data_IF_293712583538
#
_entry.id   IF_293712583538
#
_cell.length_a   1.000
_cell.length_b   1.000
_cell.length_c   1.000
_cell.angle_alpha   90.00
_cell.angle_beta   90.00
_cell.angle_gamma   90.00
#
_symmetry.space_group_name_H-M   'P 1'
#
loop_
_entity.id
_entity.type
_entity.pdbx_description
1 polymer ?
#
# COMPACT_ATOMS: atom_id res chain seq x y z
N UNK A 1 3.20 14.93 9.97
CA UNK A 1 4.31 13.88 9.50
C UNK A 1 5.08 13.13 11.05
N UNK A 2 5.85 11.39 10.56
CA UNK A 2 6.40 11.11 11.50
C UNK A 2 7.76 11.66 11.37
N UNK A 3 8.02 11.51 12.25
CA UNK A 3 10.03 12.36 12.06
C UNK A 3 10.57 10.88 11.80
N UNK A 4 11.36 12.10 10.53
CA UNK A 4 12.36 11.23 9.48
C UNK A 4 11.61 10.40 8.65
N UNK A 5 10.24 11.27 7.57
CA UNK A 5 9.38 10.46 6.97
C UNK A 5 9.42 11.80 6.09
N UNK A 6 9.05 11.36 4.52
CA UNK A 6 8.96 12.30 3.55
C UNK A 6 7.69 12.57 2.92
N UNK A 7 7.21 13.53 2.36
CA UNK A 7 6.28 13.15 1.82
C UNK A 7 5.98 12.49 0.21
N UNK A 8 5.10 11.39 -0.09
CA UNK A 8 5.56 10.36 -1.42
C UNK A 8 4.76 11.51 -2.47
N UNK A 9 5.47 11.18 -3.54
CA UNK A 9 5.21 11.52 -4.85
C UNK A 9 5.73 10.72 -5.96
N UNK A 10 5.17 10.98 -6.82
CA UNK A 10 5.72 9.89 -7.94
C UNK A 10 7.04 9.81 -8.72
N UNK A 11 7.80 10.24 -7.88
CA UNK A 11 9.29 10.14 -8.04
C UNK A 11 10.30 9.71 -7.23
N UNK A 12 9.67 9.75 -5.92
CA UNK A 12 10.09 8.70 -4.68
C UNK A 12 9.56 7.56 -3.91
N UNK A 13 8.53 6.93 -4.27
CA UNK A 13 7.81 6.04 -4.12
C UNK A 13 8.85 4.60 -4.67
N UNK A 14 8.53 3.60 -3.88
CA UNK A 14 9.72 2.24 -3.88
C UNK A 14 8.98 1.90 -5.53
N UNK A 15 9.60 1.42 -6.52
CA UNK A 15 9.07 0.54 -7.21
C UNK A 15 8.62 -1.15 -6.27
N UNK A 16 7.88 -1.59 -7.25
CA UNK A 16 7.21 -3.29 -6.94
C UNK A 16 7.32 -3.56 -8.24
N UNK A 17 8.06 -4.95 -8.68
CA UNK A 17 7.79 -5.70 -9.77
C UNK A 17 6.92 -6.50 -9.61
N UNK A 18 6.75 -7.87 -10.42
CA UNK A 18 5.59 -8.92 -10.68
C UNK A 18 6.40 -9.85 -9.66
N UNK A 19 7.34 -10.07 -10.03
CA UNK A 19 7.81 -11.31 -9.14
C UNK A 19 8.38 -10.88 -7.64
N UNK A 20 8.40 -9.72 -7.29
CA UNK A 20 8.38 -9.05 -5.84
C UNK A 20 7.21 -9.35 -5.27
N UNK A 21 5.97 -8.90 -5.92
CA UNK A 21 4.49 -9.00 -5.44
C UNK A 21 3.72 -10.67 -5.73
N UNK A 22 4.53 -11.22 -6.60
CA UNK A 22 4.10 -12.57 -5.86
C UNK A 22 4.76 -13.54 -5.20
N UNK A 23 6.29 -13.10 -4.69
CA UNK A 23 6.92 -14.17 -3.33
C UNK A 23 5.97 -13.54 -2.19
N UNK A 24 5.47 -12.06 -2.62
CA UNK A 24 4.67 -11.44 -1.08
C UNK A 24 3.51 -12.33 -1.09
N UNK A 25 2.86 -12.56 -2.24
CA UNK A 25 1.53 -13.49 -2.20
C UNK A 25 1.65 -14.66 -1.83
N UNK A 26 3.14 -15.48 -2.06
CA UNK A 26 3.28 -16.55 -2.28
C UNK A 26 3.63 -17.28 -0.19
N UNK A 27 4.40 -16.19 -0.11
CA UNK A 27 4.70 -16.03 1.47
C UNK A 27 3.74 -15.89 2.38
N UNK A 28 2.97 -14.85 2.14
CA UNK A 28 2.11 -14.58 2.84
C UNK A 28 0.55 -15.31 3.18
N UNK A 29 0.61 -16.05 4.19
CA UNK A 29 -0.57 -16.47 4.35
C UNK A 29 -1.48 -15.86 5.17
N UNK A 30 -1.95 -14.72 5.92
CA UNK A 30 -2.68 -13.73 5.91
C UNK A 30 -3.42 -13.27 4.42
N UNK A 31 -2.94 -13.37 3.24
CA UNK A 31 -3.06 -13.13 2.10
C UNK A 31 -4.80 -13.66 2.04
N UNK A 32 -5.96 -13.32 2.81
CA UNK A 32 -7.26 -13.62 2.85
C UNK A 32 -7.97 -14.09 1.80
N UNK A 33 -8.65 -14.73 1.24
CA UNK A 33 -9.77 -15.49 0.24
C UNK A 33 -10.68 -14.41 -0.06
N UNK A 34 -11.29 -13.09 0.49
CA UNK A 34 -11.49 -12.28 0.40
C UNK A 34 -11.25 -11.36 -1.13
N UNK A 35 -10.20 -10.77 -1.13
CA UNK A 35 -9.60 -10.90 -2.64
C UNK A 35 -9.92 -11.97 -3.90
N UNK A 36 -9.33 -13.13 -3.78
CA UNK A 36 -9.58 -14.04 -4.52
C UNK A 36 -11.53 -14.14 -5.05
N UNK A 37 -12.49 -13.49 -4.21
CA UNK A 37 -14.03 -13.58 -4.29
C UNK A 37 -13.90 -12.66 -5.27
N UNK A 38 -13.14 -11.65 -5.80
CA UNK A 38 -13.96 -10.53 -6.79
C UNK A 38 -14.44 -9.37 -6.10
N UNK A 39 -15.28 -9.43 -5.17
CA UNK A 39 -16.23 -8.63 -4.13
C UNK A 39 -15.17 -7.10 -4.28
N UNK A 40 -14.14 -7.49 -3.86
CA UNK A 40 -13.43 -6.31 -3.47
C UNK A 40 -12.68 -5.34 -5.20
N UNK A 41 -12.09 -5.85 -5.64
CA UNK A 41 -11.68 -5.90 -7.17
C UNK A 41 -12.69 -4.65 -7.63
N UNK A 42 -14.01 -5.23 -8.02
CA UNK A 42 -15.00 -4.42 -9.11
C UNK A 42 -15.08 -3.13 -8.23
N UNK A 43 -15.57 -2.71 -7.14
CA UNK A 43 -15.78 -1.19 -6.42
C UNK A 43 -14.43 -0.09 -6.20
N UNK A 44 -13.05 -0.88 -6.02
CA UNK A 44 -11.86 -0.01 -6.53
C UNK A 44 -11.36 -0.22 -7.67
N UNK A 45 -11.91 -0.48 -8.43
CA UNK A 45 -11.36 0.09 -10.11
C UNK A 45 -12.33 0.65 -10.12
N UNK A 46 -13.00 1.47 -9.66
CA UNK A 46 -12.93 3.06 -10.14
C UNK A 46 -11.98 3.89 -9.64
N UNK A 47 -11.55 4.89 -10.79
CA UNK A 47 -10.39 5.74 -11.18
C UNK A 47 -10.58 6.73 -9.94
N UNK A 48 -11.28 7.38 -9.40
CA UNK A 48 -11.40 7.92 -8.49
C UNK A 48 -11.30 7.47 -7.13
N UNK A 49 -11.59 6.49 -6.85
CA UNK A 49 -11.39 5.90 -5.46
C UNK A 49 -10.31 5.76 -5.05
N UNK A 50 -9.26 5.77 -5.45
CA UNK A 50 -7.82 5.47 -4.93
C UNK A 50 -8.08 7.22 -4.40
N UNK A 51 -8.16 8.13 -4.91
CA UNK A 51 -8.13 9.46 -4.75
C UNK A 51 -8.79 9.88 -3.45
N UNK A 52 -9.91 9.43 -3.12
CA UNK A 52 -10.97 9.49 -2.02
C UNK A 52 -10.78 8.53 -1.26
N UNK A 53 -10.14 7.73 -1.38
CA UNK A 53 -9.65 6.53 0.31
C UNK A 53 -7.96 6.40 0.63
N UNK A 54 -7.57 6.84 -0.18
CA UNK A 54 -6.18 7.35 0.11
C UNK A 54 -5.63 8.43 1.20
N UNK A 55 -5.64 8.88 2.28
CA UNK A 55 -5.32 9.54 3.06
C UNK A 55 -3.82 9.82 2.26
N UNK A 56 -2.96 11.34 2.61
CA UNK A 56 -1.72 11.52 2.93
C UNK A 56 -0.56 10.13 2.96
N UNK A 57 0.26 10.57 1.94
CA UNK A 57 1.50 8.90 1.82
C UNK A 57 2.59 9.53 2.65
N UNK A 58 3.46 8.81 3.42
CA UNK A 58 4.42 9.12 4.01
C UNK A 58 5.66 7.96 3.64
N UNK A 59 6.95 8.30 3.31
CA UNK A 59 7.92 7.27 3.42
C UNK A 59 9.00 7.45 3.60
N UNK A 60 9.57 6.69 4.45
CA UNK A 60 10.90 7.02 4.98
C UNK A 60 12.40 5.55 4.17
N UNK A 61 13.35 6.14 4.18
CA UNK A 61 14.51 5.13 3.65
C UNK A 61 15.42 4.87 4.50
N UNK A 62 15.76 3.47 5.18
CA UNK A 62 16.67 3.33 5.70
C UNK A 62 17.87 2.15 5.06
N UNK A 63 18.49 3.13 4.53
CA UNK A 63 19.77 1.75 3.35
C UNK A 63 19.02 1.42 2.42
N UNK A 64 18.56 -0.14 2.21
CA UNK A 64 17.92 -0.41 0.90
C UNK A 64 16.16 -0.95 1.27
N UNK A 65 15.90 -0.53 2.60
CA UNK A 65 14.49 -0.89 3.30
C UNK A 65 14.13 0.47 3.00
N UNK A 66 12.55 0.76 2.28
CA UNK A 66 11.27 1.80 2.32
C UNK A 66 10.25 1.15 2.93
N UNK A 67 10.29 2.16 3.80
CA UNK A 67 9.05 2.36 4.49
C UNK A 67 8.07 3.31 4.38
N UNK A 68 6.79 2.57 3.81
CA UNK A 68 5.88 3.51 2.90
C UNK A 68 4.43 3.26 3.74
N UNK A 69 3.90 4.27 4.78
CA UNK A 69 3.11 4.65 5.39
C UNK A 69 1.81 5.40 5.17
N UNK A 70 0.73 4.76 5.15
CA UNK A 70 -0.39 6.07 4.65
C UNK A 70 -2.08 5.62 5.65
N UNK A 71 -2.92 5.95 5.67
CA UNK A 71 -4.12 5.60 5.99
C UNK A 71 -5.12 5.66 5.36
N UNK A 72 -6.14 4.18 5.33
CA UNK A 72 -7.12 4.56 4.23
C UNK A 72 -8.43 3.76 4.44
N UNK A 73 -9.56 4.79 4.15
CA UNK A 73 -10.62 4.28 4.24
C UNK A 73 -11.11 3.16 3.80
N UNK A 74 -11.86 2.41 5.11
CA UNK A 74 -12.56 1.49 5.18
C UNK A 74 -13.60 1.23 3.47
N UNK A 75 -13.40 0.51 2.93
CA UNK A 75 -14.73 0.13 1.77
C UNK A 75 -16.24 0.99 1.84
N UNK A 76 -16.24 0.11 2.94
CA UNK A 76 -17.67 0.24 3.78
C UNK A 76 -18.47 1.69 4.61
N UNK A 77 -17.58 2.05 4.99
CA UNK A 77 -18.01 3.24 5.55
C UNK A 77 -17.22 4.25 5.99
N UNK A 78 -17.79 5.31 5.21
CA UNK A 78 -17.32 6.92 4.68
C UNK A 78 -16.86 7.55 6.20
N UNK A 79 -18.10 7.16 7.30
CA UNK A 79 -17.74 7.21 8.94
C UNK A 79 -16.90 6.67 10.14
N UNK A 80 -15.94 5.19 9.00
CA UNK A 80 -15.42 4.35 10.57
C UNK A 80 -14.06 5.11 10.31
N UNK A 81 -13.38 4.21 11.19
CA UNK A 81 -12.01 4.84 11.46
C UNK A 81 -10.87 4.20 10.35
N UNK A 82 -10.41 5.23 9.89
CA UNK A 82 -9.19 5.04 8.95
C UNK A 82 -8.03 3.97 9.18
N UNK A 83 -7.98 2.74 8.62
CA UNK A 83 -7.01 1.73 8.70
C UNK A 83 -5.91 2.70 8.41
N UNK A 84 -4.69 2.32 9.64
CA UNK A 84 -3.56 2.81 9.04
C UNK A 84 -2.61 1.83 8.31
N UNK A 85 -1.90 1.64 7.35
CA UNK A 85 -1.33 1.21 6.55
C UNK A 85 -0.06 1.05 6.54
N UNK A 86 1.08 0.30 6.62
CA UNK A 86 2.48 0.32 6.66
C UNK A 86 3.07 -1.14 5.48
N UNK A 87 3.53 -0.45 4.16
CA UNK A 87 4.41 -1.36 3.71
C UNK A 87 6.06 -1.24 3.95
N UNK A 88 6.38 -1.98 3.84
CA UNK A 88 8.04 -2.19 4.01
C UNK A 88 8.58 -2.77 2.58
N UNK A 89 9.64 -2.61 1.82
CA UNK A 89 9.73 -2.66 0.63
C UNK A 89 11.55 -2.36 0.95
N UNK A 90 11.63 -4.10 0.35
CA UNK A 90 13.32 -3.76 0.11
C UNK A 90 13.56 -3.30 -0.97
N UNK A 91 14.03 -2.81 -1.46
CA UNK A 91 14.58 -2.03 -3.00
C UNK A 91 15.67 -2.84 -3.36
N UNK A 92 16.56 -3.78 -2.42
CA UNK A 92 17.80 -4.07 -2.60
C UNK A 92 17.48 -5.56 -3.99
N UNK A 93 16.06 -6.28 -3.95
CA UNK A 93 15.70 -7.04 -4.91
C UNK A 93 14.94 -6.40 -6.25
N UNK A 94 15.30 -5.50 -6.74
CA UNK A 94 14.51 -4.61 -7.75
C UNK A 94 16.17 -5.18 -8.91
N UNK A 95 15.83 -5.84 -8.94
CA UNK A 95 16.61 -6.19 -10.69
C UNK A 95 16.12 -5.80 -12.16
#
# INVERSE_FOLDING_TARGET
MEPGFVKANSSNLPRIDLLMLGEFLATNKEFCSSEFRNVKTSLSSRPSYGDDAISYVQLKREGNICTVKCKICPEHKVHAKLYAVTLIVDEEEEK
#
